data_IF_172653988058
#
_entry.id   IF_172653988058
#
_cell.length_a   1.000
_cell.length_b   1.000
_cell.length_c   1.000
_cell.angle_alpha   90.00
_cell.angle_beta   90.00
_cell.angle_gamma   90.00
#
_symmetry.space_group_name_H-M   'P 1'
#
loop_
_entity.id
_entity.type
_entity.pdbx_description
1 polymer ?
#
# COMPACT_ATOMS: atom_id res chain seq x y z
N UNK A 1 -12.95 -2.43 14.16
CA UNK A 1 -11.36 -2.44 12.70
C UNK A 1 -12.08 -2.04 11.74
N UNK A 2 -11.13 -1.20 11.18
CA UNK A 2 -11.34 -0.21 10.05
C UNK A 2 -10.24 -1.30 8.64
N UNK A 3 -10.61 -1.61 7.24
CA UNK A 3 -9.51 -2.04 6.15
C UNK A 3 -9.71 -1.03 5.10
N UNK A 4 -8.66 -1.27 4.18
CA UNK A 4 -8.33 -0.96 3.00
C UNK A 4 -8.01 -1.81 1.97
N UNK A 5 -8.60 -1.76 1.11
CA UNK A 5 -8.53 -2.18 -0.32
C UNK A 5 -7.36 -2.14 -1.10
N UNK A 6 -6.54 -2.68 -1.62
CA UNK A 6 -5.44 -2.86 -2.58
C UNK A 6 -5.10 -3.17 -3.61
N UNK A 7 -5.81 -2.82 -4.68
CA UNK A 7 -5.52 -2.95 -6.04
C UNK A 7 -4.71 -2.37 -7.26
N UNK A 8 -4.61 -2.62 -8.06
CA UNK A 8 -3.67 -2.40 -9.20
C UNK A 8 -2.82 -3.29 -9.53
N UNK A 9 -1.54 -2.73 -10.12
CA UNK A 9 -0.57 -3.77 -10.43
C UNK A 9 0.68 -3.89 -9.38
N UNK A 10 2.34 -3.63 -10.07
CA UNK A 10 3.31 -4.26 -9.09
C UNK A 10 3.28 -2.94 -8.17
N UNK A 11 3.45 -1.73 -8.25
CA UNK A 11 3.78 -0.74 -8.34
C UNK A 11 2.99 -0.38 -6.77
N UNK A 12 1.19 -1.07 -6.77
CA UNK A 12 0.68 -0.95 -5.56
C UNK A 12 0.96 -2.27 -4.70
N UNK A 13 1.47 -3.49 -5.06
CA UNK A 13 1.79 -4.49 -4.74
C UNK A 13 2.89 -4.29 -3.90
N UNK A 14 3.75 -3.67 -4.54
CA UNK A 14 5.44 -3.13 -3.42
C UNK A 14 6.50 -4.01 -4.40
N UNK A 15 7.50 -3.16 -4.95
CA UNK A 15 8.99 -3.88 -5.19
C UNK A 15 10.02 -3.30 -4.49
N UNK A 16 9.79 -2.42 -3.90
CA UNK A 16 10.87 -1.61 -3.17
C UNK A 16 11.74 -2.37 -2.72
N UNK A 17 13.40 -2.70 -2.37
CA UNK A 17 14.09 -3.50 -1.68
C UNK A 17 14.11 -3.62 -0.32
N UNK A 18 13.40 -4.66 0.47
CA UNK A 18 13.29 -4.57 1.87
C UNK A 18 13.71 -4.04 2.91
N UNK A 19 15.56 -4.25 2.06
CA UNK A 19 16.86 -3.74 3.02
C UNK A 19 17.35 -2.54 2.76
N UNK A 20 15.88 -1.43 2.63
CA UNK A 20 16.49 -0.23 2.22
C UNK A 20 15.93 0.94 3.00
N UNK A 21 14.58 0.18 4.08
CA UNK A 21 14.40 1.16 4.73
C UNK A 21 13.89 0.24 6.00
N UNK A 22 13.75 0.88 7.12
CA UNK A 22 13.42 0.41 8.44
C UNK A 22 11.91 -0.36 8.10
N UNK A 23 11.77 -1.52 8.91
CA UNK A 23 10.84 -2.14 9.12
C UNK A 23 9.73 -1.41 10.05
N UNK A 24 8.61 -1.26 9.55
CA UNK A 24 7.48 -1.08 10.27
C UNK A 24 6.70 -2.23 10.55
N UNK A 25 6.90 -2.52 12.33
CA UNK A 25 6.36 -3.06 12.83
C UNK A 25 5.28 -2.01 13.89
N UNK A 26 4.21 -2.54 14.01
CA UNK A 26 3.25 -2.32 14.77
C UNK A 26 1.83 -3.27 14.27
N UNK A 27 1.48 -3.53 15.84
CA UNK A 27 0.51 -4.50 16.57
C UNK A 27 -0.39 -3.95 15.94
N UNK A 28 -1.17 -2.81 15.45
CA UNK A 28 -2.29 -2.04 15.26
C UNK A 28 -2.61 -2.11 13.74
N UNK A 29 -1.68 -2.59 12.84
CA UNK A 29 -1.48 -2.56 11.16
C UNK A 29 -1.67 -4.37 10.68
N UNK A 30 -2.74 -4.78 10.31
CA UNK A 30 -2.76 -5.81 10.26
C UNK A 30 -2.57 -6.39 8.62
N UNK A 31 -2.60 -7.20 7.92
CA UNK A 31 -2.88 -7.70 6.65
C UNK A 31 -3.70 -9.00 6.64
N UNK A 32 -4.76 -8.84 5.66
CA UNK A 32 -5.44 -10.32 5.39
C UNK A 32 -4.31 -11.20 4.60
N UNK A 33 -4.55 -12.27 5.37
CA UNK A 33 -3.85 -13.73 4.60
C UNK A 33 -4.82 -15.08 4.96
N UNK A 34 -4.88 -16.07 4.34
CA UNK A 34 -5.76 -17.06 4.57
C UNK A 34 -7.06 -16.70 4.98
N UNK A 35 -7.88 -15.94 4.78
CA UNK A 35 -9.01 -15.57 4.76
C UNK A 35 -8.83 -15.03 6.50
N UNK A 36 -8.03 -14.53 7.56
CA UNK A 36 -7.89 -14.19 8.40
C UNK A 36 -7.03 -12.99 8.97
N UNK A 37 -7.06 -12.18 9.82
CA UNK A 37 -6.46 -10.62 9.80
C UNK A 37 -5.07 -11.11 10.75
N UNK A 38 -3.43 -11.01 10.00
CA UNK A 38 -2.56 -11.08 10.58
C UNK A 38 -1.54 -9.91 11.19
N UNK A 39 -0.72 -9.63 12.15
CA UNK A 39 -0.05 -8.75 12.53
C UNK A 39 0.47 -8.76 10.92
N UNK A 40 0.65 -7.08 10.36
CA UNK A 40 1.24 -6.90 9.49
C UNK A 40 3.21 -7.16 9.41
N UNK A 41 3.37 -7.45 7.74
CA UNK A 41 4.84 -7.80 7.65
C UNK A 41 4.87 -7.83 6.00
N UNK A 42 6.18 -7.22 5.50
CA UNK A 42 6.30 -6.76 4.50
C UNK A 42 7.19 -7.83 3.92
N UNK A 43 6.69 -8.39 2.91
CA UNK A 43 5.77 -7.87 1.76
C UNK A 43 4.64 -8.20 2.10
N UNK A 44 3.74 -6.95 2.22
CA UNK A 44 1.93 -6.73 2.08
C UNK A 44 1.39 -7.61 0.90
N UNK A 45 1.65 -7.19 -0.09
CA UNK A 45 0.64 -7.64 -1.36
C UNK A 45 1.95 -8.81 -1.81
N UNK A 46 1.90 -10.32 -1.13
CA UNK A 46 2.70 -11.42 -1.80
C UNK A 46 2.67 -12.23 -3.49
N UNK A 47 2.08 -11.06 -4.39
CA UNK A 47 1.68 -11.57 -5.94
C UNK A 47 2.82 -12.09 -6.49
N UNK A 48 4.37 -11.83 -5.99
CA UNK A 48 5.05 -12.45 -7.52
C UNK A 48 6.28 -12.93 -5.72
N UNK A 49 7.45 -13.33 -6.38
CA UNK A 49 8.66 -14.03 -5.18
C UNK A 49 9.29 -12.69 -5.12
N UNK A 50 9.39 -11.65 -6.11
CA UNK A 50 9.69 -10.37 -5.65
C UNK A 50 8.93 -9.16 -5.43
N UNK A 51 8.06 -9.43 -4.69
CA UNK A 51 7.01 -8.58 -4.28
C UNK A 51 8.37 -8.13 -2.92
N UNK A 52 8.05 -6.63 -2.26
CA UNK A 52 8.79 -6.14 -1.37
C UNK A 52 7.88 -4.73 -1.08
N UNK A 53 8.62 -3.73 -0.60
CA UNK A 53 7.91 -2.57 -0.35
C UNK A 53 7.22 -1.62 -0.87
N UNK A 54 5.94 -1.89 -0.09
CA UNK A 54 4.58 -0.77 -1.04
C UNK A 54 4.22 0.31 0.02
N UNK A 55 3.62 1.25 -0.77
CA UNK A 55 3.11 2.39 -0.21
C UNK A 55 2.32 2.20 1.32
N UNK A 56 1.18 0.85 1.31
CA UNK A 56 0.17 0.61 2.06
C UNK A 56 1.10 0.95 3.62
N UNK A 57 1.99 0.11 3.27
CA UNK A 57 2.59 0.28 4.87
C UNK A 57 3.00 1.29 5.34
N UNK A 58 3.45 2.52 5.31
CA UNK A 58 3.48 3.79 5.59
C UNK A 58 2.16 4.39 5.46
N UNK A 59 1.39 3.93 4.77
CA UNK A 59 0.27 4.18 4.78
C UNK A 59 -0.72 4.19 6.30
N UNK A 60 -0.62 2.60 6.16
CA UNK A 60 -1.36 2.45 7.22
C UNK A 60 -0.28 3.08 9.22
N UNK A 61 0.64 3.16 8.70
CA UNK A 61 1.16 3.61 10.13
C UNK A 61 0.87 5.40 10.26
N UNK A 62 0.99 6.15 8.97
CA UNK A 62 0.40 7.35 9.40
C UNK A 62 -1.45 7.26 9.77
N UNK A 63 -2.04 6.49 9.02
CA UNK A 63 -3.29 5.97 9.61
C UNK A 63 -3.41 6.17 11.74
N UNK A 64 -2.51 5.18 11.90
CA UNK A 64 -2.08 4.48 13.21
C UNK A 64 -2.08 5.91 14.45
N UNK A 65 -1.04 6.59 13.52
CA UNK A 65 -0.88 7.82 14.26
C UNK A 65 -2.04 8.77 15.06
N UNK A 66 -3.10 8.42 13.77
CA UNK A 66 -4.00 10.01 14.03
C UNK A 66 -5.42 9.07 15.11
N UNK A 67 -5.12 7.68 14.99
CA UNK A 67 -6.36 6.67 15.20
C UNK A 67 -5.67 5.82 16.65
N UNK A 68 -5.35 6.27 17.62
CA UNK A 68 -5.45 5.63 18.74
C UNK A 68 -5.72 4.80 19.46
N UNK A 69 -5.64 3.37 19.76
CA UNK A 69 -6.80 2.31 20.11
C UNK A 69 -7.27 1.67 18.92
N UNK A 70 -7.14 1.86 17.80
CA UNK A 70 -8.14 1.47 16.69
C UNK A 70 -7.12 0.27 15.82
N UNK A 71 -7.76 -0.39 15.22
CA UNK A 71 -6.96 -1.38 13.91
C UNK A 71 -6.96 -0.73 12.68
N UNK A 72 -6.38 -1.13 11.81
CA UNK A 72 -6.30 -1.06 10.40
C UNK A 72 -6.13 -2.32 9.79
N UNK A 73 -6.69 -3.02 8.82
CA UNK A 73 -6.52 -3.97 7.83
C UNK A 73 -5.82 -3.93 7.03
N UNK A 74 -5.26 -4.46 6.07
CA UNK A 74 -4.84 -4.14 4.47
C UNK A 74 -5.18 -5.64 3.75
N UNK A 75 -6.12 -5.01 3.03
CA UNK A 75 -6.63 -6.21 2.25
C UNK A 75 -5.90 -6.13 0.83
N UNK A 76 -5.09 -7.02 0.56
CA UNK A 76 -3.68 -7.20 -0.67
C UNK A 76 -4.49 -7.63 -1.85
N UNK A 77 -4.60 -7.06 -2.90
CA UNK A 77 -5.24 -7.82 -4.14
C UNK A 77 -4.68 -7.14 -5.39
N UNK A 78 -3.23 -6.58 -5.87
CA UNK A 78 -2.73 -5.99 -6.78
C UNK A 78 -2.26 -7.09 -7.23
N UNK A 79 -1.92 -7.13 -8.60
CA UNK A 79 -1.08 -7.99 -9.34
C UNK A 79 -0.20 -7.32 -10.57
N UNK A 80 1.09 -7.84 -10.17
CA UNK A 80 2.03 -7.41 -11.04
C UNK A 80 1.88 -7.93 -12.43
N UNK A 81 2.63 -6.59 -13.11
CA UNK A 81 2.02 -7.02 -14.65
C UNK A 81 0.54 -6.80 -15.34
N UNK A 82 -0.34 -6.79 -14.66
CA UNK A 82 -2.14 -6.56 -15.23
C UNK A 82 -2.35 -5.13 -15.46
N UNK A 83 -2.35 -5.12 -16.59
CA UNK A 83 -3.31 -3.90 -17.33
C UNK A 83 -4.35 -3.48 -16.71
N UNK A 84 -5.36 -2.79 -17.27
CA UNK A 84 -6.80 -2.78 -17.07
C UNK A 84 -7.70 -3.00 -17.50
N UNK A 85 -6.92 -4.10 -18.87
CA UNK A 85 -8.48 -5.58 -19.59
C UNK A 85 -8.29 -6.78 -18.35
N UNK A 86 -6.94 -6.72 -17.80
CA UNK A 86 -6.71 -7.79 -16.67
C UNK A 86 -7.99 -7.43 -15.89
N UNK A 87 -7.56 -6.23 -15.55
CA UNK A 87 -8.64 -5.86 -14.50
C UNK A 87 -10.62 -5.70 -14.54
N UNK A 88 -10.57 -5.95 -15.98
CA UNK A 88 -12.43 -5.79 -16.29
C UNK A 88 -13.25 -6.95 -15.46
N UNK A 89 -14.53 -6.42 -15.49
CA UNK A 89 -15.59 -6.96 -14.41
C UNK A 89 -15.41 -8.34 -14.45
N UNK A 90 -15.31 -9.09 -15.69
CA UNK A 90 -15.53 -10.79 -15.79
C UNK A 90 -14.27 -11.49 -15.96
N UNK A 91 -13.17 -10.39 -15.33
CA UNK A 91 -11.90 -11.30 -15.25
C UNK A 91 -11.51 -11.95 -13.69
N UNK A 92 -10.33 -12.54 -13.39
CA UNK A 92 -10.04 -13.11 -12.44
C UNK A 92 -9.84 -11.75 -11.49
N UNK A 93 -8.93 -11.02 -11.82
CA UNK A 93 -8.67 -9.84 -10.64
C UNK A 93 -9.23 -8.97 -10.15
N UNK A 94 -10.39 -8.52 -10.63
CA UNK A 94 -11.84 -7.83 -10.18
C UNK A 94 -12.43 -8.94 -9.38
N UNK A 95 -12.48 -9.97 -9.84
CA UNK A 95 -13.56 -10.89 -9.14
C UNK A 95 -13.08 -11.46 -7.33
N UNK A 96 -11.52 -11.79 -7.72
CA UNK A 96 -10.24 -11.81 -6.28
C UNK A 96 -10.61 -10.74 -5.43
N UNK A 97 -10.61 -9.34 -5.84
CA UNK A 97 -10.41 -8.37 -5.14
C UNK A 97 -11.61 -8.05 -4.64
N UNK A 98 -13.50 -8.00 -5.24
CA UNK A 98 -14.61 -8.53 -4.41
C UNK A 98 -14.76 -9.42 -3.85
N UNK A 99 -14.04 -10.78 -3.73
CA UNK A 99 -13.94 -11.40 -2.79
C UNK A 99 -13.58 -11.57 -1.17
N UNK A 100 -12.05 -11.43 -1.75
CA UNK A 100 -11.23 -10.86 -0.38
C UNK A 100 -11.54 -9.77 0.27
N UNK A 101 -12.33 -8.50 -0.06
CA UNK A 101 -13.25 -7.38 0.52
C UNK A 101 -14.19 -7.82 0.44
N UNK A 102 -14.92 -8.83 0.15
CA UNK A 102 -16.36 -9.04 0.55
C UNK A 102 -16.05 -10.57 2.03
N UNK A 103 -14.93 -10.56 2.02
CA UNK A 103 -14.27 -11.44 3.34
C UNK A 103 -14.07 -10.70 4.05
N UNK A 104 -13.53 -10.07 4.50
CA UNK A 104 -12.51 -8.89 5.23
C UNK A 104 -13.62 -8.30 6.07
N UNK A 105 -14.79 -7.54 5.26
CA UNK A 105 -16.01 -6.40 5.36
C UNK A 105 -16.34 -7.41 6.51
N UNK A 106 -16.43 -8.90 6.95
CA UNK A 106 -17.33 -9.61 7.74
C UNK A 106 -17.15 -9.17 8.96
N UNK A 107 -15.45 -8.45 9.06
CA UNK A 107 -15.33 -8.58 10.40
C UNK A 107 -14.25 -7.25 10.59
N UNK A 108 -14.35 -6.15 9.60
CA UNK A 108 -13.90 -5.29 9.22
C UNK A 108 -14.85 -4.24 8.44
N UNK A 109 -15.28 -2.71 8.55
CA UNK A 109 -15.19 -1.43 7.58
C UNK A 109 -14.64 -0.87 6.58
N UNK A 110 -14.77 -1.42 5.78
CA UNK A 110 -14.06 -0.96 4.65
C UNK A 110 -13.81 0.87 4.17
N UNK A 111 -12.74 1.46 4.71
CA UNK A 111 -12.84 2.64 4.95
C UNK A 111 -12.10 3.61 3.64
N UNK A 112 -11.42 2.40 2.68
CA UNK A 112 -10.81 3.39 1.75
C UNK A 112 -10.20 1.95 0.40
N UNK A 113 -9.92 2.51 -0.77
CA UNK A 113 -9.67 1.75 -1.63
C UNK A 113 -8.56 2.56 -2.22
N UNK A 114 -7.13 1.96 -2.44
CA UNK A 114 -6.05 2.24 -2.90
C UNK A 114 -6.07 1.66 -4.09
N UNK A 115 -5.85 3.13 -5.06
CA UNK A 115 -5.67 2.24 -7.04
C UNK A 115 -4.23 2.63 -7.25
N UNK A 116 -3.19 1.85 -7.75
CA UNK A 116 -2.26 2.48 -8.51
C UNK A 116 -1.55 1.00 -9.53
N UNK A 117 -2.22 1.78 -10.65
CA UNK A 117 -1.75 0.93 -11.91
C UNK A 117 -1.85 2.28 -12.98
N UNK A 118 -1.20 1.72 -14.28
CA UNK A 118 -1.58 2.12 -15.50
C UNK A 118 0.16 2.27 -16.57
N UNK A 119 0.83 1.60 -15.70
CA UNK A 119 2.30 1.26 -16.59
C UNK A 119 2.40 0.45 -17.52
N UNK A 120 1.25 -0.65 -17.83
CA UNK A 120 0.93 -1.90 -18.80
C UNK A 120 0.02 -0.96 -19.63
N UNK A 121 -0.51 -0.04 -19.56
CA UNK A 121 -1.31 0.73 -20.51
C UNK A 121 -0.82 1.92 -20.99
N UNK A 122 0.67 2.55 -20.52
CA UNK A 122 1.86 3.49 -21.16
C UNK A 122 2.35 3.39 -22.48
N UNK A 123 1.58 2.49 -23.31
CA UNK A 123 2.47 2.13 -24.34
C UNK A 123 1.17 2.09 -25.34
N UNK A 124 1.26 2.36 -26.62
CA UNK A 124 0.64 1.81 -27.86
C UNK A 124 -0.73 2.41 -27.77
N UNK A 125 -1.09 3.24 -27.44
CA UNK A 125 -2.45 4.47 -27.18
C UNK A 125 -3.02 3.50 -25.98
N UNK A 126 -2.92 3.06 -25.22
CA UNK A 126 -3.65 2.24 -24.13
C UNK A 126 -4.71 3.29 -23.11
N UNK A 127 -4.05 4.85 -23.19
CA UNK A 127 -4.46 5.77 -22.28
C UNK A 127 -6.21 6.33 -23.08
N UNK A 128 -6.20 5.93 -24.05
CA UNK A 128 -7.25 6.64 -24.89
C UNK A 128 -8.32 6.08 -24.68
N UNK A 129 -8.72 4.83 -23.77
CA UNK A 129 -9.61 3.93 -23.43
C UNK A 129 -9.72 3.84 -21.55
N UNK A 130 -8.68 4.03 -21.19
CA UNK A 130 -8.18 4.23 -20.08
C UNK A 130 -9.13 4.71 -18.58
N UNK A 131 -10.06 5.86 -19.37
CA UNK A 131 -10.54 6.98 -18.15
C UNK A 131 -11.96 5.86 -18.13
N UNK A 132 -12.25 5.37 -19.23
CA UNK A 132 -13.97 4.95 -19.49
C UNK A 132 -13.84 3.08 -18.57
N UNK A 133 -12.71 1.98 -19.12
CA UNK A 133 -12.47 1.36 -18.60
C UNK A 133 -12.04 1.52 -16.94
N UNK A 134 -11.55 2.64 -16.41
CA UNK A 134 -11.43 2.64 -14.99
C UNK A 134 -12.95 2.92 -14.14
N UNK A 135 -13.64 3.67 -15.20
CA UNK A 135 -14.47 3.97 -14.52
C UNK A 135 -15.99 2.91 -14.06
N UNK A 136 -15.98 1.62 -15.12
CA UNK A 136 -16.68 0.98 -15.71
C UNK A 136 -16.23 -0.16 -14.23
N UNK A 137 -14.76 -0.24 -14.34
CA UNK A 137 -13.87 -1.27 -12.88
C UNK A 137 -14.58 -0.78 -11.77
N UNK A 138 -14.10 0.70 -11.21
CA UNK A 138 -14.78 1.35 -10.05
C UNK A 138 -15.98 1.23 -9.69
N UNK A 139 -16.47 1.91 -10.43
CA UNK A 139 -18.54 2.35 -10.34
C UNK A 139 -18.95 0.23 -10.04
N UNK A 140 -18.05 -0.71 -10.37
CA UNK A 140 -18.76 -2.48 -10.64
C UNK A 140 -18.41 -2.22 -9.08
N UNK A 141 -16.87 -2.00 -8.90
CA UNK A 141 -16.29 -2.71 -7.62
C UNK A 141 -17.25 -1.79 -6.49
N UNK A 142 -17.33 -0.43 -6.51
CA UNK A 142 -18.47 -0.04 -5.15
C UNK A 142 -19.57 -0.60 -4.82
N UNK A 143 -20.60 -0.66 -6.84
CA UNK A 143 -21.78 -1.43 -6.16
C UNK A 143 -21.68 -3.14 -5.68
N UNK A 144 -20.68 -3.60 -6.75
CA UNK A 144 -20.28 -5.38 -5.58
C UNK A 144 -20.00 -5.29 -3.86
N UNK A 145 -19.63 -4.03 -3.54
CA UNK A 145 -19.27 -3.80 -2.44
C UNK A 145 -20.07 -2.72 -1.39
N UNK A 146 -20.83 -2.23 -2.18
CA UNK A 146 -21.77 -1.33 -1.53
C UNK A 146 -21.06 -0.64 -0.58
N UNK A 147 -20.02 0.60 -1.42
CA UNK A 147 -18.97 0.96 -0.94
C UNK A 147 -18.72 2.43 -1.79
N UNK A 148 -20.06 2.69 -2.35
CA UNK A 148 -20.51 4.39 -3.18
C UNK A 148 -19.69 5.11 -1.81
N UNK A 149 -19.29 5.60 -0.89
CA UNK A 149 -19.04 6.60 0.10
C UNK A 149 -17.46 6.50 0.22
N UNK A 150 -16.97 5.18 -0.19
CA UNK A 150 -15.82 5.03 0.25
C UNK A 150 -14.90 5.77 -0.60
N UNK A 151 -14.32 6.47 -0.15
CA UNK A 151 -12.79 7.30 -0.84
C UNK A 151 -11.45 6.22 -1.57
N UNK A 152 -11.97 6.52 -2.99
CA UNK A 152 -10.78 6.14 -3.96
C UNK A 152 -9.51 7.32 -3.76
N UNK A 153 -8.58 6.77 -3.44
CA UNK A 153 -6.88 7.39 -3.62
C UNK A 153 -6.14 6.59 -5.09
N UNK A 154 -6.22 7.72 -6.12
CA UNK A 154 -5.51 7.31 -7.15
C UNK A 154 -4.08 7.69 -7.47
N UNK A 155 -3.06 7.01 -7.14
CA UNK A 155 -1.82 7.47 -7.46
C UNK A 155 -1.05 8.07 -9.02
N UNK A 156 -0.65 8.60 -9.26
CA UNK A 156 0.02 9.15 -10.41
C UNK A 156 1.20 8.28 -10.89
N UNK A 157 1.53 8.02 -12.33
CA UNK A 157 2.72 7.25 -12.72
C UNK A 157 4.13 7.79 -12.48
N UNK A 158 4.85 7.49 -12.12
CA UNK A 158 6.56 8.02 -11.48
C UNK A 158 7.23 8.81 -12.97
N UNK A 159 7.72 10.06 -12.97
CA UNK A 159 8.64 10.46 -14.18
C UNK A 159 9.76 10.05 -14.43
N UNK A 160 10.51 8.88 -13.65
CA UNK A 160 10.89 7.81 -14.68
C UNK A 160 11.36 7.07 -15.50
N UNK A 161 9.54 6.74 -15.59
CA UNK A 161 9.45 6.06 -17.35
C UNK A 161 9.20 6.43 -18.16
N UNK A 162 9.39 5.75 -19.20
CA UNK A 162 9.85 5.85 -20.70
C UNK A 162 11.67 6.39 -20.90
N UNK A 163 12.44 6.05 -20.04
CA UNK A 163 13.80 6.34 -19.78
C UNK A 163 14.87 5.32 -20.00
N UNK A 164 14.44 4.42 -18.73
CA UNK A 164 15.07 3.11 -19.04
C UNK A 164 15.03 1.74 -18.44
N UNK A 165 15.62 0.96 -18.75
CA UNK A 165 15.03 -0.54 -17.68
C UNK A 165 13.59 -0.96 -18.65
N UNK A 166 13.38 -1.24 -17.53
CA UNK A 166 12.06 -2.16 -17.73
C UNK A 166 11.09 -0.87 -18.13
N UNK A 167 11.31 -0.05 -18.04
CA UNK A 167 10.09 1.06 -17.79
C UNK A 167 10.24 1.83 -19.15
N UNK A 168 11.40 1.55 -20.09
CA UNK A 168 11.48 2.36 -21.26
C UNK A 168 10.17 2.14 -22.54
N UNK A 169 9.48 0.84 -22.03
CA UNK A 169 8.10 0.81 -22.92
C UNK A 169 7.04 1.91 -22.21
N UNK A 170 7.45 2.21 -21.34
CA UNK A 170 6.14 3.44 -20.66
C UNK A 170 6.32 4.58 -21.20
N UNK A 171 5.91 4.48 -22.76
CA UNK A 171 6.29 5.97 -23.16
C UNK A 171 5.02 6.74 -23.10
N UNK A 172 4.51 6.95 -22.69
CA UNK A 172 2.62 6.95 -23.18
C UNK A 172 2.30 7.76 -21.42
N UNK A 173 2.72 7.26 -20.10
CA UNK A 173 2.88 7.37 -18.62
C UNK A 173 2.56 8.72 -18.51
N UNK A 174 2.27 9.92 -19.24
CA UNK A 174 1.85 11.31 -19.21
C UNK A 174 0.44 11.32 -19.30
N UNK A 175 0.23 10.68 -20.38
CA UNK A 175 -1.22 10.69 -21.27
C UNK A 175 -2.24 10.16 -20.05
N UNK A 176 -1.55 8.44 -19.38
CA UNK A 176 -2.41 8.13 -18.96
C UNK A 176 -2.48 8.75 -17.50
N UNK A 177 -1.50 9.35 -17.09
CA UNK A 177 -1.27 10.08 -15.95
C UNK A 177 -2.44 11.37 -15.55
N UNK A 178 -2.67 12.29 -17.81
CA UNK A 178 -3.87 13.23 -17.46
C UNK A 178 -5.24 12.08 -17.35
N UNK A 179 -5.37 10.87 -17.82
CA UNK A 179 -6.37 10.16 -17.48
C UNK A 179 -6.94 9.88 -16.11
N UNK A 180 -5.80 9.48 -15.41
CA UNK A 180 -5.97 9.35 -14.00
C UNK A 180 -6.22 10.87 -13.07
N UNK A 181 -5.82 11.54 -13.58
CA UNK A 181 -5.92 13.08 -12.58
C UNK A 181 -7.62 13.43 -13.25
N UNK A 182 -7.75 13.60 -14.36
CA UNK A 182 -9.48 13.39 -15.01
C UNK A 182 -10.49 12.71 -14.26
N UNK A 183 -9.67 11.46 -14.10
CA UNK A 183 -10.99 10.68 -13.33
C UNK A 183 -11.42 11.03 -12.18
N UNK A 184 -10.36 11.24 -11.40
CA UNK A 184 -10.26 11.86 -9.69
C UNK A 184 -11.00 13.08 -9.80
N UNK A 185 -10.86 14.04 -11.02
CA UNK A 185 -11.70 15.19 -10.23
C UNK A 185 -13.27 15.08 -10.68
N UNK A 186 -13.66 14.21 -11.91
CA UNK A 186 -14.59 14.25 -12.44
C UNK A 186 -15.56 12.97 -11.67
N UNK A 187 -14.77 12.25 -11.33
CA UNK A 187 -15.39 10.81 -10.25
C UNK A 187 -15.83 11.07 -8.41
N UNK A 188 -16.98 11.51 -8.35
CA UNK A 188 -16.73 11.50 -6.98
C UNK A 188 -16.21 10.42 -5.67
N UNK A 189 -16.35 11.12 -4.81
CA UNK A 189 -15.11 10.43 -3.43
C UNK A 189 -14.03 10.02 -3.85
N UNK A 190 -13.05 10.67 -4.50
CA UNK A 190 -11.83 10.12 -5.75
C UNK A 190 -10.97 11.14 -5.52
N UNK A 191 -9.72 11.07 -5.21
CA UNK A 191 -8.77 11.88 -5.26
C UNK A 191 -7.70 11.37 -5.77
N UNK A 192 -6.38 12.11 -6.52
CA UNK A 192 -5.17 11.90 -6.95
C UNK A 192 -4.05 12.42 -6.31
N UNK A 193 -3.27 11.42 -6.43
CA UNK A 193 -1.81 11.48 -5.61
C UNK A 193 -0.93 11.71 -6.71
N UNK A 194 -0.10 12.77 -6.55
CA UNK A 194 1.38 12.91 -7.30
C UNK A 194 2.46 12.01 -6.80
N UNK A 195 2.92 11.46 -7.93
CA UNK A 195 4.42 10.67 -8.11
C UNK A 195 5.66 11.32 -8.61
N UNK A 196 5.51 12.74 -8.66
CA UNK A 196 6.15 13.88 -8.58
C UNK A 196 7.85 13.24 -7.14
N UNK A 197 8.94 13.34 -7.79
CA UNK A 197 10.29 13.09 -6.79
C UNK A 197 10.17 12.20 -6.74
N UNK A 198 9.39 10.93 -7.33
CA UNK A 198 9.81 9.15 -6.55
C UNK A 198 10.35 9.06 -7.53
N UNK A 199 11.59 7.96 -7.35
CA UNK A 199 12.62 7.61 -7.58
C UNK A 199 12.59 6.14 -8.12
N UNK A 200 12.99 5.49 -8.88
CA UNK A 200 12.77 3.81 -9.08
C UNK A 200 13.73 2.62 -8.85
N UNK A 201 13.61 1.80 -8.74
CA UNK A 201 14.81 0.68 -8.58
C UNK A 201 15.71 1.02 -9.60
N UNK A 202 16.74 0.29 -9.46
CA UNK A 202 17.89 -0.07 -10.99
C UNK A 202 17.19 -0.31 -12.41
N UNK A 203 15.64 -1.18 -12.14
CA UNK A 203 15.41 -1.59 -13.18
C UNK A 203 13.95 -0.61 -14.24
N UNK A 204 14.10 0.48 -13.78
CA UNK A 204 13.59 1.83 -13.95
C UNK A 204 12.45 1.72 -14.70
N UNK A 205 11.58 0.96 -13.82
CA UNK A 205 9.97 0.95 -13.70
C UNK A 205 9.07 0.48 -12.44
N UNK A 206 9.88 0.26 -11.35
CA UNK A 206 9.36 -0.24 -9.94
C UNK A 206 10.05 1.33 -9.11
N UNK A 207 9.07 1.99 -8.71
CA UNK A 207 9.54 2.95 -7.19
C UNK A 207 10.29 1.97 -6.25
N UNK A 208 11.40 3.17 -5.95
CA UNK A 208 12.17 2.27 -4.63
C UNK A 208 11.50 2.14 -3.58
N UNK A 209 11.94 1.77 -2.11
CA UNK A 209 11.56 1.35 -0.72
C UNK A 209 11.43 2.62 -0.45
N UNK A 210 12.22 3.90 -0.24
CA UNK A 210 12.30 5.24 -0.07
C UNK A 210 10.87 6.11 -0.35
N UNK A 211 10.88 5.96 -1.68
CA UNK A 211 9.55 6.59 -2.27
C UNK A 211 8.56 5.39 -2.24
N UNK A 212 8.18 4.12 -2.36
CA UNK A 212 7.26 3.94 -1.40
C UNK A 212 6.66 4.36 -0.37
N UNK A 213 7.98 4.41 0.65
CA UNK A 213 7.37 5.13 1.99
C UNK A 213 7.01 6.55 1.82
N UNK A 214 7.46 7.43 1.21
CA UNK A 214 7.16 8.51 0.69
C UNK A 214 5.55 8.50 -0.27
N UNK A 215 5.37 7.86 -0.66
CA UNK A 215 3.70 7.65 -1.88
C UNK A 215 3.07 7.33 -0.56
N UNK A 216 3.81 6.71 0.53
CA UNK A 216 2.60 6.16 1.15
C UNK A 216 1.83 7.24 2.12
N UNK A 217 2.71 8.31 2.42
CA UNK A 217 2.32 9.40 3.10
C UNK A 217 1.56 10.44 2.37
N UNK A 218 1.78 10.41 0.88
CA UNK A 218 1.06 11.59 0.31
C UNK A 218 -0.49 10.84 0.03
N UNK A 219 -0.44 9.35 -0.29
CA UNK A 219 -1.80 8.42 -0.18
C UNK A 219 -2.49 8.69 1.05
N UNK A 220 -1.88 9.00 2.20
CA UNK A 220 -2.68 9.19 3.78
C UNK A 220 -3.40 10.32 3.74
N UNK A 221 -2.45 11.69 3.40
CA UNK A 221 -2.67 12.88 3.29
C UNK A 221 -4.03 12.89 2.15
N UNK A 222 -4.35 12.55 1.38
CA UNK A 222 -5.09 12.56 -0.07
C UNK A 222 -6.43 11.98 0.77
N UNK A 223 -6.19 10.84 1.20
CA UNK A 223 -7.50 9.61 2.37
C UNK A 223 -8.20 10.46 3.14
N UNK A 224 -7.26 11.15 4.05
CA UNK A 224 -8.07 12.01 5.19
C UNK A 224 -8.28 13.29 4.69
N UNK A 225 -7.24 13.95 4.41
CA UNK A 225 -8.03 15.36 3.57
C UNK A 225 -9.42 15.08 2.35
N UNK A 226 -9.75 14.17 1.79
CA UNK A 226 -10.38 13.79 0.67
C UNK A 226 -9.89 15.19 -0.20
N UNK A 227 -8.74 15.31 -0.24
CA UNK A 227 -8.40 16.00 -1.40
C UNK A 227 -6.94 15.68 -2.43
N UNK A 228 -7.06 16.10 -3.38
CA UNK A 228 -6.17 15.80 -4.29
C UNK A 228 -4.34 16.45 -3.58
N UNK A 229 -3.60 15.44 -3.76
CA UNK A 229 -2.49 15.97 -3.69
C UNK A 229 -1.60 15.84 -4.90
N UNK A 230 -1.65 17.50 -5.40
CA UNK A 230 -1.33 17.61 -6.58
C UNK A 230 0.66 18.15 -6.90
N UNK A 231 0.94 17.89 -5.74
CA UNK A 231 2.26 18.50 -5.29
C UNK A 231 3.06 17.20 -4.15
N UNK A 232 4.31 17.22 -4.09
CA UNK A 232 5.17 17.03 -2.98
C UNK A 232 4.69 17.53 -1.55
N UNK A 233 4.55 17.04 -0.67
CA UNK A 233 4.30 17.42 0.50
C UNK A 233 5.26 17.51 1.51
N UNK A 234 6.09 19.02 1.71
CA UNK A 234 6.88 19.49 1.89
C UNK A 234 7.46 18.77 3.75
N UNK A 235 7.03 17.97 3.89
CA UNK A 235 7.35 17.41 5.33
C UNK A 235 7.33 16.21 5.67
N UNK A 236 7.16 15.64 4.26
CA UNK A 236 6.83 13.91 4.00
C UNK A 236 7.84 13.20 4.64
N UNK A 237 9.03 13.22 4.87
CA UNK A 237 10.34 12.88 5.11
C UNK A 237 10.17 13.07 7.01
N UNK A 238 9.81 14.20 7.69
CA UNK A 238 9.80 14.43 8.85
C UNK A 238 8.03 13.42 9.37
N UNK A 239 7.56 13.45 8.62
CA UNK A 239 5.99 12.47 9.02
C UNK A 239 6.22 10.93 8.94
N UNK A 240 7.19 10.58 8.05
CA UNK A 240 7.25 9.23 7.68
C UNK A 240 8.30 8.92 8.80
N UNK A 241 9.52 9.98 9.01
CA UNK A 241 10.09 9.37 10.26
C UNK A 241 9.31 9.14 11.96
N UNK A 242 8.43 10.03 11.73
CA UNK A 242 7.38 10.01 13.07
C UNK A 242 6.63 8.78 13.54
N UNK A 243 6.26 8.46 12.17
CA UNK A 243 5.31 6.96 11.97
C UNK A 243 6.24 5.76 12.14
N UNK A 244 7.53 5.64 12.27
CA UNK A 244 8.40 4.48 12.38
C UNK A 244 9.04 4.48 13.42
N UNK A 245 9.73 5.50 13.54
CA UNK A 245 10.68 5.71 15.04
C UNK A 245 10.13 5.79 16.51
N UNK A 246 8.67 4.76 16.27
CA UNK A 246 8.14 5.39 17.74
C UNK A 246 8.28 4.21 18.52
N UNK A 247 8.38 4.09 19.81
CA UNK A 247 8.98 3.51 21.24
C UNK A 247 7.99 1.88 20.57
N UNK A 248 8.59 0.45 20.55
CA UNK A 248 7.77 -0.80 20.32
C UNK A 248 7.20 -1.13 21.37
N UNK A 249 5.92 -1.57 21.68
CA UNK A 249 4.96 -2.04 22.42
C UNK A 249 5.76 -3.41 22.91
N UNK A 250 5.27 -3.94 23.88
CA UNK A 250 6.01 -5.27 24.56
C UNK A 250 5.76 -6.37 23.39
N UNK A 251 4.15 -6.65 22.93
CA UNK A 251 3.95 -7.80 21.83
C UNK A 251 4.41 -7.44 20.66
N UNK A 252 5.02 -6.31 20.25
CA UNK A 252 5.66 -5.79 19.12
C UNK A 252 7.67 -6.08 19.23
N UNK A 253 7.90 -6.00 20.70
CA UNK A 253 8.91 -6.09 21.14
C UNK A 253 9.31 -8.14 20.81
N UNK A 254 8.12 -8.42 21.38
CA UNK A 254 8.29 -10.15 21.17
C UNK A 254 8.21 -10.61 19.78
N UNK A 255 7.50 -9.76 19.23
CA UNK A 255 7.25 -10.15 18.05
C UNK A 255 8.17 -9.96 16.56
N UNK A 256 8.95 -9.01 17.21
CA UNK A 256 10.38 -9.29 16.64
C UNK A 256 11.59 -9.83 16.79
N UNK A 257 11.37 -10.31 17.64
CA UNK A 257 12.70 -11.62 18.43
C UNK A 257 12.31 -12.16 18.05
N UNK A 258 10.51 -13.08 17.78
CA UNK A 258 10.42 -14.11 17.03
C UNK A 258 10.87 -14.17 16.35
N UNK A 259 10.53 -12.91 15.19
CA UNK A 259 10.70 -13.29 13.65
C UNK A 259 11.82 -13.14 13.30
N UNK A 260 13.05 -12.71 14.26
CA UNK A 260 14.37 -12.94 13.99
C UNK A 260 15.14 -14.11 14.49
N UNK A 261 14.35 -15.01 15.30
CA UNK A 261 14.48 -16.44 15.72
C UNK A 261 14.47 -17.08 15.05
N UNK A 262 12.83 -17.15 14.61
CA UNK A 262 12.51 -18.33 13.53
C UNK A 262 13.29 -17.58 12.13
N UNK A 263 13.79 -16.36 11.66
CA UNK A 263 14.87 -16.37 10.37
C UNK A 263 16.27 -16.71 10.83
N UNK A 264 16.29 -17.58 11.77
CA UNK A 264 17.66 -18.34 12.35
C UNK A 264 18.85 -16.92 12.66
N UNK A 265 18.40 -15.75 12.83
CA UNK A 265 19.34 -14.90 13.10
C UNK A 265 19.63 -14.77 14.91
N UNK A 266 19.22 -15.46 16.06
CA UNK A 266 19.70 -15.50 16.87
C UNK A 266 19.91 -17.12 17.74
N UNK A 267 20.20 -17.48 17.84
CA UNK A 267 20.69 -18.79 19.19
C UNK A 267 18.82 -18.83 19.82
N UNK A 268 18.36 -20.00 20.42
CA UNK A 268 17.69 -20.30 21.47
C UNK A 268 17.80 -19.80 23.07
N UNK A 269 18.86 -19.79 23.32
CA UNK A 269 19.56 -19.13 23.96
C UNK A 269 19.39 -17.53 24.49
N UNK A 270 20.05 -17.01 23.33
CA UNK A 270 20.14 -15.44 22.83
C UNK A 270 18.49 -15.26 23.19
N UNK A 271 17.63 -16.22 21.96
CA UNK A 271 16.14 -15.84 21.83
C UNK A 271 15.54 -15.52 23.77
N UNK A 272 15.37 -16.40 24.66
CA UNK A 272 15.38 -16.88 25.60
C UNK A 272 15.64 -15.45 26.68
N UNK A 273 16.93 -15.32 26.71
CA UNK A 273 17.16 -13.68 27.30
C UNK A 273 16.45 -12.61 27.06
N UNK A 274 16.64 -12.53 25.44
CA UNK A 274 15.61 -11.55 24.75
C UNK A 274 14.43 -11.25 25.37
N UNK A 275 13.59 -12.29 25.34
CA UNK A 275 12.42 -12.60 25.55
C UNK A 275 12.19 -12.10 27.71
N UNK A 276 12.87 -12.51 28.07
CA UNK A 276 13.18 -12.48 29.64
C UNK A 276 13.72 -10.78 29.77
N UNK A 277 14.18 -9.52 29.02
CA UNK A 277 14.60 -8.70 29.43
C UNK A 277 13.27 -7.75 28.60
N UNK A 278 12.52 -8.03 27.91
CA UNK A 278 11.46 -7.41 26.93
C UNK A 278 10.00 -7.78 28.37
N UNK A 279 9.96 -9.02 28.93
CA UNK A 279 8.76 -9.34 30.12
C UNK A 279 9.49 -8.72 31.38
N UNK A 280 10.44 -8.50 31.51
CA UNK A 280 10.59 -7.57 33.01
C UNK A 280 10.71 -5.83 32.66
N UNK A 281 11.14 -5.67 31.76
CA UNK A 281 11.31 -4.25 31.58
C UNK A 281 9.74 -3.59 31.20
N UNK A 282 8.80 -4.26 31.15
CA UNK A 282 7.46 -3.81 31.48
C UNK A 282 7.02 -3.88 32.01
N UNK A 283 7.12 -4.48 33.70
CA UNK A 283 6.31 -4.67 34.88
C UNK A 283 7.22 -3.58 35.23
N UNK A 284 8.32 -3.17 35.49
CA UNK A 284 8.86 -1.68 36.38
C UNK A 284 8.13 -0.72 35.59
N UNK A 285 7.70 -0.62 34.60
CA UNK A 285 6.97 0.61 34.10
C UNK A 285 5.29 0.46 35.03
N UNK A 286 5.02 -0.30 34.93
CA UNK A 286 3.13 -0.38 35.99
C UNK A 286 3.44 0.23 37.04
N UNK A 287 4.41 -0.20 37.95
CA UNK A 287 4.39 1.02 39.62
C UNK A 287 4.89 2.62 39.64
#
# INVERSE_FOLDING_TARGET
MKSILMIGQSNMAGRGFINEVPMICNERILMLRNAGWQMMAEPINYDRPNAGIGLAGSFAAMWCMEHEGEQIGLIPCAEGGSSLDDWAVDKNLFKNAVIQAGFAMQDSELIGILWHQGESDSYGGGYQTYYKKLQVIIESLRKELNAFEVPLIIGGLGDFLGKNGFGLNCTEYELVNEQLLRFAREQENSCFVTAEGLTPNPDGIHMDAVSQRRFGVRYYEAFVKREHVLKPIENEMELLERCISGPHTKREKMYLAMAEFAAGKMTDEEFGERMRVITVSSEAMEE
#
